data_IF_695143709104
#
_entry.id   IF_695143709104
#
_cell.length_a   1.000
_cell.length_b   1.000
_cell.length_c   1.000
_cell.angle_alpha   90.00
_cell.angle_beta   90.00
_cell.angle_gamma   90.00
#
_symmetry.space_group_name_H-M   'P 1'
#
loop_
_entity.id
_entity.type
_entity.pdbx_description
1 polymer ?
#
# COMPACT_ATOMS: atom_id res chain seq x y z
N UNK A 1 -27.83 -2.53 -69.64
CA UNK A 1 -26.20 -3.06 -69.66
C UNK A 1 -25.62 -1.16 -69.09
N UNK A 2 -25.46 -0.97 -67.13
CA UNK A 2 -24.93 -0.31 -67.28
C UNK A 2 -23.54 -0.32 -67.15
N UNK A 3 -22.56 1.15 -67.49
CA UNK A 3 -21.19 1.07 -67.30
C UNK A 3 -20.64 1.89 -65.76
N UNK A 4 -20.02 1.11 -65.38
CA UNK A 4 -19.38 1.80 -64.03
C UNK A 4 -18.64 2.74 -63.92
N UNK A 5 -18.74 4.18 -62.81
CA UNK A 5 -18.25 4.98 -63.54
C UNK A 5 -16.24 4.38 -62.58
N UNK A 6 -15.26 5.18 -63.62
CA UNK A 6 -13.94 5.20 -62.90
C UNK A 6 -13.11 6.12 -61.36
N UNK A 7 -12.83 4.90 -60.82
CA UNK A 7 -11.54 5.08 -59.57
C UNK A 7 -11.28 6.72 -59.82
N UNK A 8 -10.96 7.63 -59.00
CA UNK A 8 -9.90 8.65 -59.07
C UNK A 8 -8.82 8.27 -58.23
N UNK A 9 -7.55 8.62 -58.87
CA UNK A 9 -6.50 8.26 -58.81
C UNK A 9 -5.65 8.87 -57.16
N UNK A 10 -4.74 8.39 -56.58
CA UNK A 10 -3.66 8.73 -55.59
C UNK A 10 -3.14 10.15 -56.12
N UNK A 11 -3.47 10.93 -55.19
CA UNK A 11 -2.41 12.20 -54.89
C UNK A 11 -1.33 11.53 -53.84
N UNK A 12 -0.20 12.28 -54.22
CA UNK A 12 0.49 11.39 -53.26
C UNK A 12 1.26 13.11 -52.24
N UNK A 13 0.70 12.71 -50.97
CA UNK A 13 0.74 14.25 -49.78
C UNK A 13 2.16 13.88 -49.25
N UNK A 14 3.15 14.65 -49.72
CA UNK A 14 5.01 14.70 -49.05
C UNK A 14 4.64 15.49 -47.84
N UNK A 15 4.52 14.43 -46.61
CA UNK A 15 4.49 14.72 -45.33
C UNK A 15 5.73 14.68 -44.77
N UNK A 16 6.68 15.70 -44.75
CA UNK A 16 7.95 15.11 -44.43
C UNK A 16 7.54 15.27 -41.82
N UNK A 17 7.97 14.20 -42.09
CA UNK A 17 7.90 13.65 -40.45
C UNK A 17 9.31 14.57 -40.16
N UNK A 18 9.29 15.64 -39.41
CA UNK A 18 10.47 15.60 -38.55
C UNK A 18 10.23 15.54 -37.46
N UNK A 19 10.83 14.23 -37.00
CA UNK A 19 11.68 13.39 -35.88
C UNK A 19 11.92 14.27 -34.37
N UNK A 20 11.51 14.73 -33.72
CA UNK A 20 11.63 15.09 -32.33
C UNK A 20 11.59 13.30 -31.16
N UNK A 21 12.90 13.25 -31.29
CA UNK A 21 12.62 12.44 -30.24
C UNK A 21 13.17 12.64 -28.75
N UNK A 22 12.34 13.27 -28.60
CA UNK A 22 12.08 13.58 -26.86
C UNK A 22 11.93 11.83 -26.13
N UNK A 23 13.30 11.82 -25.61
CA UNK A 23 13.44 10.64 -24.69
C UNK A 23 12.36 11.09 -23.03
N UNK A 24 11.60 10.99 -23.34
CA UNK A 24 10.39 10.82 -21.75
C UNK A 24 11.38 10.24 -20.90
N UNK A 25 11.87 10.37 -19.72
CA UNK A 25 12.88 10.69 -18.55
C UNK A 25 11.64 10.27 -17.60
N UNK A 26 11.18 8.71 -17.40
CA UNK A 26 9.88 8.65 -16.70
C UNK A 26 10.32 8.90 -15.08
N UNK A 27 10.01 10.25 -14.90
CA UNK A 27 9.19 10.34 -13.95
C UNK A 27 9.07 9.35 -12.33
N UNK A 28 10.21 9.41 -11.65
CA UNK A 28 9.83 8.24 -10.58
C UNK A 28 8.59 9.04 -9.56
N UNK A 29 7.54 7.71 -9.36
CA UNK A 29 6.49 8.92 -8.94
C UNK A 29 6.76 9.66 -7.61
N UNK A 30 6.69 10.69 -7.54
CA UNK A 30 6.85 11.05 -5.96
C UNK A 30 6.35 10.61 -5.05
N UNK A 31 6.10 10.01 -3.70
CA UNK A 31 5.65 9.94 -2.76
C UNK A 31 4.67 11.00 -2.35
N UNK A 32 3.47 10.33 -2.66
CA UNK A 32 2.24 11.38 -2.27
C UNK A 32 2.49 11.61 -0.77
N UNK A 33 2.59 12.71 -0.17
CA UNK A 33 1.88 13.09 1.01
C UNK A 33 1.45 12.42 1.89
N UNK A 34 1.33 11.84 2.83
CA UNK A 34 0.44 12.18 3.96
C UNK A 34 -0.66 13.17 4.13
N UNK A 35 -1.46 12.72 4.24
CA UNK A 35 -2.71 14.01 4.71
C UNK A 35 -1.85 14.42 5.64
N UNK A 36 -2.13 16.10 5.45
CA UNK A 36 -1.78 16.84 7.14
C UNK A 36 -3.01 17.20 7.80
N UNK A 37 -3.05 16.02 9.13
CA UNK A 37 -4.00 16.28 9.66
C UNK A 37 -3.81 15.34 10.88
N UNK A 38 -3.67 16.13 12.22
CA UNK A 38 -3.60 15.19 13.17
C UNK A 38 -4.58 14.27 13.73
N UNK A 39 -3.84 13.31 13.21
CA UNK A 39 -4.43 11.51 13.69
C UNK A 39 -5.92 11.31 14.19
N UNK A 40 -6.15 9.92 15.00
CA UNK A 40 -7.37 9.92 15.67
C UNK A 40 -6.90 9.80 17.01
N UNK A 41 -7.69 9.71 18.20
CA UNK A 41 -7.23 9.57 19.52
C UNK A 41 -8.62 9.33 19.93
N UNK A 42 -8.64 8.08 21.88
CA UNK A 42 -9.65 8.11 22.05
C UNK A 42 -10.63 8.76 22.80
N UNK A 43 -11.59 9.12 23.11
CA UNK A 43 -12.19 9.74 23.89
C UNK A 43 -13.57 8.98 24.41
N UNK A 44 -13.60 8.81 25.87
CA UNK A 44 -14.33 7.83 26.42
C UNK A 44 -14.24 6.47 25.62
N UNK A 45 -15.16 5.86 25.76
CA UNK A 45 -15.07 4.25 24.66
C UNK A 45 -14.81 4.62 23.45
N UNK A 46 -14.75 5.61 22.40
CA UNK A 46 -15.05 6.04 21.04
C UNK A 46 -13.43 6.16 20.36
N UNK A 47 -13.14 5.79 19.25
CA UNK A 47 -12.06 6.62 18.52
C UNK A 47 -12.63 7.77 18.15
N UNK A 48 -12.40 8.57 17.81
CA UNK A 48 -12.62 9.63 17.46
C UNK A 48 -11.45 10.76 16.57
N UNK A 49 -12.00 11.68 15.19
CA UNK A 49 -10.84 12.17 14.79
C UNK A 49 -10.76 13.35 15.67
N UNK A 50 -10.16 14.26 14.94
CA UNK A 50 -9.40 16.03 15.92
C UNK A 50 -10.96 16.31 16.42
N UNK A 51 -11.66 16.66 15.15
CA UNK A 51 -13.26 17.33 15.43
C UNK A 51 -14.00 16.66 16.58
N UNK A 52 -13.43 15.37 16.89
CA UNK A 52 -14.36 14.54 17.97
C UNK A 52 -15.59 13.96 17.50
N UNK A 53 -15.32 14.36 15.79
CA UNK A 53 -16.49 12.80 15.42
C UNK A 53 -16.21 11.42 15.43
N UNK A 54 -16.51 10.82 15.81
CA UNK A 54 -16.78 9.17 16.03
C UNK A 54 -16.20 8.74 14.69
N UNK A 55 -14.84 7.87 14.77
CA UNK A 55 -14.47 7.44 14.02
C UNK A 55 -14.73 5.66 13.88
N UNK A 56 -15.39 5.10 12.73
CA UNK A 56 -15.86 3.51 12.88
C UNK A 56 -14.78 2.67 11.93
N UNK A 57 -14.59 1.78 12.70
CA UNK A 57 -13.74 1.17 12.29
C UNK A 57 -14.21 0.28 10.40
N UNK A 58 -13.99 0.13 9.70
CA UNK A 58 -14.54 -0.82 8.66
C UNK A 58 -12.92 -1.81 7.98
N UNK A 59 -12.67 -2.55 8.76
CA UNK A 59 -11.08 -3.11 8.28
C UNK A 59 -11.71 -4.11 6.95
N UNK A 60 -10.37 -4.66 6.37
CA UNK A 60 -10.02 -5.85 6.56
C UNK A 60 -8.54 -6.16 6.88
N UNK A 61 -7.70 -7.58 6.33
CA UNK A 61 -6.86 -8.09 5.84
C UNK A 61 -5.72 -8.01 4.81
N UNK A 62 -5.27 -7.57 4.85
CA UNK A 62 -4.56 -7.18 3.08
C UNK A 62 -2.80 -7.92 3.33
N UNK A 63 -2.19 -8.17 2.25
CA UNK A 63 -0.68 -8.11 1.51
C UNK A 63 -0.53 -9.70 2.82
N UNK A 64 -1.58 -10.52 2.90
CA UNK A 64 -1.67 -11.61 3.66
C UNK A 64 -0.84 -12.29 3.52
N UNK A 65 0.35 -13.12 4.22
CA UNK A 65 1.54 -13.80 4.04
C UNK A 65 2.79 -13.51 3.67
N UNK A 66 3.13 -11.79 3.60
CA UNK A 66 4.15 -11.43 2.96
C UNK A 66 5.38 -11.41 4.62
N UNK A 67 4.58 -10.77 5.57
CA UNK A 67 5.38 -10.21 7.01
C UNK A 67 5.32 -11.09 8.10
N UNK A 68 4.29 -12.20 8.24
CA UNK A 68 4.12 -12.88 9.05
C UNK A 68 3.62 -14.31 9.02
N UNK A 69 4.50 -15.13 8.30
CA UNK A 69 4.13 -16.34 7.57
C UNK A 69 3.55 -16.79 6.20
N UNK A 70 2.79 -17.67 6.24
CA UNK A 70 1.83 -18.22 5.03
C UNK A 70 2.75 -18.11 3.75
N UNK A 71 3.82 -19.02 3.40
CA UNK A 71 4.72 -18.63 2.59
C UNK A 71 4.62 -17.39 1.86
N UNK A 72 5.74 -16.41 2.38
CA UNK A 72 6.06 -15.29 1.94
C UNK A 72 6.51 -15.36 0.22
N UNK A 73 7.44 -16.08 0.00
CA UNK A 73 7.70 -16.17 -1.64
C UNK A 73 6.65 -16.41 -2.95
N UNK A 74 5.73 -17.39 -2.21
CA UNK A 74 4.68 -17.77 -3.05
C UNK A 74 3.59 -16.86 -2.91
N UNK A 75 2.24 -17.17 -2.09
CA UNK A 75 0.96 -16.46 -2.39
C UNK A 75 1.31 -14.83 -1.48
N UNK A 76 2.45 -14.91 -0.29
CA UNK A 76 2.72 -14.03 0.40
C UNK A 76 3.16 -12.50 -0.87
N UNK A 77 4.03 -13.04 -1.66
CA UNK A 77 4.97 -12.21 -2.81
C UNK A 77 3.73 -12.06 -3.98
N UNK A 78 2.70 -12.55 -4.08
CA UNK A 78 1.47 -12.35 -5.06
C UNK A 78 0.63 -11.35 -4.48
N UNK A 79 0.51 -11.39 -3.11
CA UNK A 79 -0.43 -10.79 -2.71
C UNK A 79 0.14 -9.12 -2.46
N UNK A 80 1.33 -9.26 -2.09
CA UNK A 80 2.35 -7.89 -2.11
C UNK A 80 2.28 -7.42 -3.54
N UNK A 81 2.74 -8.11 -4.90
CA UNK A 81 2.88 -7.76 -6.20
C UNK A 81 1.42 -7.02 -6.43
N UNK A 82 0.44 -7.70 -5.85
CA UNK A 82 -1.23 -7.02 -6.64
C UNK A 82 -1.45 -6.53 -5.32
N UNK A 83 -0.75 -5.82 -4.30
CA UNK A 83 -1.05 -4.85 -3.33
C UNK A 83 -2.12 -3.72 -3.99
N UNK A 84 -1.55 -2.66 -4.24
CA UNK A 84 -2.21 -1.56 -4.82
C UNK A 84 -3.32 -1.50 -5.72
N UNK A 85 -3.63 -2.45 -6.87
CA UNK A 85 -4.88 -2.95 -6.85
C UNK A 85 -6.14 -3.14 -5.85
N UNK A 86 -5.24 -4.40 -5.14
CA UNK A 86 -6.37 -4.83 -4.60
C UNK A 86 -6.69 -3.89 -2.96
N UNK A 87 -5.98 -2.54 -2.93
CA UNK A 87 -6.20 -1.60 -1.88
C UNK A 87 -7.00 -0.29 -2.83
N UNK A 88 -6.50 -0.31 -3.75
CA UNK A 88 -7.84 0.28 -5.08
C UNK A 88 -9.14 -0.08 -4.33
N UNK A 89 -9.52 -1.29 -4.83
CA UNK A 89 -10.77 -2.11 -4.91
C UNK A 89 -11.17 -2.38 -3.58
N UNK A 90 -10.68 -2.27 -2.37
CA UNK A 90 -11.27 -1.85 -1.20
C UNK A 90 -11.59 -0.71 -0.77
N UNK A 91 -10.68 0.20 -0.70
CA UNK A 91 -10.86 1.60 -0.72
C UNK A 91 -12.39 2.00 -1.64
N UNK A 92 -12.58 1.23 -2.83
CA UNK A 92 -13.98 1.82 -3.58
C UNK A 92 -14.88 0.68 -2.43
N UNK A 93 -14.90 -0.34 -2.19
CA UNK A 93 -15.94 -0.49 -1.39
C UNK A 93 -16.21 -0.09 0.31
N UNK A 94 -15.50 1.21 0.01
CA UNK A 94 -15.37 1.49 1.34
C UNK A 94 -14.97 1.25 3.17
N UNK A 95 -13.83 0.46 2.51
CA UNK A 95 -13.19 -0.11 3.54
C UNK A 95 -11.62 1.33 4.20
N UNK A 96 -11.72 1.59 5.03
CA UNK A 96 -10.83 2.60 5.20
C UNK A 96 -9.65 2.21 6.24
N UNK A 97 -9.62 1.20 6.61
CA UNK A 97 -8.35 0.64 7.84
C UNK A 97 -8.15 -0.82 7.31
N UNK A 98 -6.70 -1.06 6.99
CA UNK A 98 -5.92 -2.44 6.78
C UNK A 98 -5.40 -2.75 7.57
N UNK A 99 -5.52 -4.16 8.27
CA UNK A 99 -4.39 -4.93 8.85
C UNK A 99 -3.91 -5.24 7.94
N UNK A 100 -2.33 -5.48 8.58
CA UNK A 100 -1.27 -5.99 7.81
C UNK A 100 -0.50 -6.61 8.55
N UNK A 101 -0.94 -7.73 8.95
CA UNK A 101 -0.23 -9.30 10.27
C UNK A 101 1.21 -8.61 9.71
N UNK A 102 1.84 -8.75 10.96
CA UNK A 102 3.33 -8.39 10.79
C UNK A 102 4.08 -9.65 11.84
N UNK A 103 5.36 -9.68 11.89
CA UNK A 103 5.75 -11.21 12.87
C UNK A 103 7.17 -10.63 13.35
N UNK A 104 7.55 -10.11 13.97
CA UNK A 104 8.98 -10.49 14.44
C UNK A 104 10.22 -11.66 14.48
N UNK A 105 9.20 -12.99 13.95
CA UNK A 105 10.29 -13.86 13.82
C UNK A 105 10.88 -14.07 12.03
N UNK A 106 9.25 -13.82 11.32
CA UNK A 106 9.81 -13.03 9.66
C UNK A 106 10.61 -11.99 9.97
N UNK A 107 10.40 -10.96 10.22
CA UNK A 107 11.39 -9.73 10.52
C UNK A 107 12.90 -10.19 10.60
N UNK A 108 13.28 -11.22 11.55
CA UNK A 108 14.56 -12.20 12.11
C UNK A 108 15.21 -13.17 11.17
N UNK A 109 14.48 -13.78 10.75
CA UNK A 109 14.90 -15.05 10.26
C UNK A 109 13.82 -15.09 9.12
N UNK A 110 12.74 -14.35 8.82
CA UNK A 110 12.15 -14.84 7.23
C UNK A 110 13.19 -14.96 6.08
N UNK A 111 12.35 -14.90 5.38
CA UNK A 111 12.76 -15.09 3.74
C UNK A 111 13.54 -13.81 3.62
N UNK A 112 12.78 -12.93 3.92
CA UNK A 112 13.24 -11.01 2.98
C UNK A 112 13.98 -10.77 3.75
N UNK A 113 14.61 -11.44 4.80
CA UNK A 113 15.25 -10.72 5.81
C UNK A 113 15.17 -9.28 6.36
N UNK A 114 16.04 -8.61 7.21
CA UNK A 114 15.11 -7.58 8.07
C UNK A 114 15.48 -6.11 7.24
N UNK A 115 16.29 -6.13 6.32
CA UNK A 115 16.14 -4.76 5.50
C UNK A 115 15.60 -4.64 4.37
N UNK A 116 15.04 -6.15 3.95
CA UNK A 116 14.06 -5.79 2.50
C UNK A 116 12.69 -5.68 3.31
N UNK A 117 12.83 -6.65 4.42
CA UNK A 117 11.22 -6.81 5.30
C UNK A 117 10.85 -5.57 5.65
N UNK A 118 11.56 -4.56 5.93
CA UNK A 118 11.37 -3.15 6.43
C UNK A 118 11.21 -2.15 5.10
N UNK A 119 11.80 -2.36 3.89
CA UNK A 119 11.38 -1.43 2.85
C UNK A 119 10.05 -1.82 2.66
N UNK A 120 9.97 -2.72 2.49
CA UNK A 120 8.54 -3.77 1.30
C UNK A 120 7.18 -3.12 2.37
N UNK A 121 7.64 -3.01 4.03
CA UNK A 121 6.78 -2.57 4.90
C UNK A 121 6.38 -1.48 4.46
N UNK A 122 7.22 -0.53 4.59
CA UNK A 122 7.25 0.89 4.28
C UNK A 122 6.30 1.04 2.68
N UNK A 123 6.58 0.48 1.98
CA UNK A 123 5.44 0.76 0.66
C UNK A 123 4.30 0.25 0.85
N UNK A 124 4.34 -0.98 1.54
CA UNK A 124 2.77 -1.06 1.70
C UNK A 124 1.91 -0.03 2.73
N UNK A 125 2.84 0.10 3.91
CA UNK A 125 2.22 1.39 4.60
C UNK A 125 1.91 2.60 3.84
N UNK A 126 3.07 3.06 2.74
CA UNK A 126 2.62 4.25 2.24
C UNK A 126 1.43 3.90 1.40
N UNK A 127 1.73 2.55 0.63
CA UNK A 127 0.39 2.69 -0.53
C UNK A 127 -0.96 2.75 0.33
N UNK A 128 -1.22 1.87 1.73
CA UNK A 128 -2.24 2.31 2.37
C UNK A 128 -3.15 4.06 3.18
N UNK A 129 -2.10 4.72 3.32
CA UNK A 129 -1.93 5.65 3.52
C UNK A 129 -2.43 6.89 3.03
N UNK A 130 -1.90 6.62 1.49
CA UNK A 130 -2.09 7.23 0.65
C UNK A 130 -3.21 7.60 0.00
N UNK A 131 -4.13 6.45 0.23
CA UNK A 131 -5.72 6.51 0.29
C UNK A 131 -6.53 6.66 1.33
N UNK A 132 -5.59 7.66 2.26
CA UNK A 132 -6.49 7.83 3.52
C UNK A 132 -7.02 6.87 4.17
N UNK A 133 -6.84 5.82 4.02
CA UNK A 133 -6.68 4.73 5.32
C UNK A 133 -5.49 4.22 6.45
N UNK A 134 -6.15 3.62 7.30
CA UNK A 134 -5.66 3.09 8.22
C UNK A 134 -4.35 2.49 8.13
N UNK A 135 -3.02 1.84 8.30
CA UNK A 135 -2.55 0.92 8.40
C UNK A 135 -2.33 0.39 9.45
N UNK A 136 -2.81 -0.72 10.34
CA UNK A 136 -2.69 -1.18 11.54
C UNK A 136 -2.00 -2.29 11.04
N UNK A 137 -0.77 -1.89 12.09
CA UNK A 137 0.55 -3.30 11.74
C UNK A 137 -0.08 -3.58 13.25
N UNK A 138 -0.11 -5.42 12.77
CA UNK A 138 -0.88 -6.19 13.74
C UNK A 138 0.63 -7.03 14.50
N UNK A 139 1.28 -7.57 15.05
CA UNK A 139 1.95 -8.13 15.68
C UNK A 139 1.73 -9.52 15.92
N UNK A 140 1.77 -10.77 15.34
CA UNK A 140 1.54 -11.85 15.42
C UNK A 140 2.61 -13.07 15.25
N UNK A 141 1.73 -14.46 15.16
CA UNK A 141 2.52 -15.29 15.23
C UNK A 141 3.82 -15.96 15.89
N UNK A 142 4.46 -14.82 17.23
CA UNK A 142 5.02 -14.89 17.56
C UNK A 142 4.95 -14.93 19.24
N UNK A 143 5.23 -15.90 19.93
CA UNK A 143 5.00 -15.63 21.72
C UNK A 143 5.52 -14.65 21.96
N UNK A 144 4.88 -13.89 23.31
CA UNK A 144 5.54 -12.78 23.56
C UNK A 144 6.65 -12.64 24.25
N UNK A 145 8.05 -11.49 23.96
CA UNK A 145 9.00 -11.72 24.51
C UNK A 145 9.58 -10.26 24.34
N UNK A 146 10.97 -9.92 25.25
CA UNK A 146 11.34 -8.48 24.88
C UNK A 146 12.14 -8.32 23.60
N UNK A 147 12.05 -9.21 23.31
CA UNK A 147 12.65 -8.60 21.41
C UNK A 147 11.60 -8.49 20.61
N UNK A 148 9.90 -8.87 21.07
CA UNK A 148 8.65 -8.40 20.21
C UNK A 148 8.32 -7.13 20.80
N UNK A 149 8.16 -6.68 21.98
CA UNK A 149 8.07 -5.68 22.88
C UNK A 149 9.32 -4.47 21.62
N UNK A 150 10.53 -5.14 21.42
CA UNK A 150 11.69 -4.17 21.20
C UNK A 150 11.40 -3.73 19.59
N UNK A 151 10.90 -4.92 19.12
CA UNK A 151 10.23 -4.77 17.53
C UNK A 151 9.03 -4.07 17.18
N UNK A 152 8.10 -3.75 17.79
CA UNK A 152 6.68 -3.30 18.22
C UNK A 152 7.08 -1.95 18.52
N UNK A 153 8.36 -1.30 19.58
CA UNK A 153 8.80 -0.38 19.88
C UNK A 153 9.57 0.60 18.72
N UNK A 154 10.78 -0.52 17.82
CA UNK A 154 10.97 -0.18 16.36
C UNK A 154 9.91 0.95 15.45
N UNK A 155 8.47 -0.37 15.28
CA UNK A 155 7.68 0.20 14.02
C UNK A 155 7.13 1.32 14.90
N UNK A 156 6.55 1.41 16.48
CA UNK A 156 6.18 3.04 16.56
C UNK A 156 7.20 3.70 16.12
N UNK A 157 8.82 3.75 16.46
CA UNK A 157 9.69 4.84 16.04
C UNK A 157 9.67 5.18 14.85
N UNK A 158 9.52 3.94 13.80
CA UNK A 158 9.27 4.06 12.17
C UNK A 158 8.60 4.75 11.90
N UNK A 159 7.10 4.63 12.04
CA UNK A 159 5.66 5.20 11.70
C UNK A 159 5.36 6.37 12.31
N UNK A 160 6.27 7.09 13.73
CA UNK A 160 5.51 7.87 14.49
C UNK A 160 5.06 9.09 13.47
N UNK A 161 5.83 9.72 12.59
CA UNK A 161 5.11 10.62 11.74
C UNK A 161 4.03 10.61 10.79
N UNK A 162 3.33 9.36 11.14
CA UNK A 162 2.23 9.02 10.10
C UNK A 162 1.03 8.47 11.09
N UNK A 163 0.46 9.71 10.44
CA UNK A 163 -0.58 9.62 11.81
C UNK A 163 -1.90 8.95 11.64
N UNK A 164 -1.87 7.94 10.26
CA UNK A 164 -2.74 7.03 9.69
C UNK A 164 -2.14 5.49 10.16
N UNK A 165 -0.86 5.07 10.75
CA UNK A 165 -0.29 4.28 11.58
C UNK A 165 -0.99 3.33 12.98
N UNK A 166 -1.60 2.72 13.41
CA UNK A 166 -1.94 2.19 14.20
C UNK A 166 -1.21 0.99 14.30
N UNK A 167 -0.42 0.46 15.96
CA UNK A 167 0.24 -0.98 16.38
C UNK A 167 -0.60 -1.51 17.13
N UNK A 168 -0.73 -2.79 16.71
CA UNK A 168 -1.61 -3.47 17.62
C UNK A 168 -0.76 -4.63 17.88
N UNK A 169 0.05 -4.51 19.12
CA UNK A 169 0.93 -4.65 19.46
C UNK A 169 1.05 -6.50 19.75
N UNK A 170 -0.08 -7.18 19.50
CA UNK A 170 -0.33 -8.82 19.83
C UNK A 170 -1.39 -9.13 19.15
N UNK A 171 -1.71 -10.08 18.17
CA UNK A 171 -3.12 -10.50 16.90
C UNK A 171 -4.10 -11.05 18.21
N UNK A 172 -3.87 -12.32 18.73
CA UNK A 172 -4.43 -13.02 19.63
C UNK A 172 -4.15 -13.35 21.15
#
# INVERSE_FOLDING_TARGET
MMAAPPMPGRRALNVVVLGMLLLGIAATPAAGEAPAGPGYHVSGNRIVDQSGTPFIVKGTDAVYGRFAGGDANGYGLRNYQNAQRDLDNLKAQGVNTIRVSVAYAEYTSGPLGSAEYLTELDQVVSWVTQRGMIAELSQGESGFSSDVISFVGLLAGRYQANPLVWIKPDNE
#
